data_IF_765781347514
#
_entry.id   IF_765781347514
#
_cell.length_a   1.000
_cell.length_b   1.000
_cell.length_c   1.000
_cell.angle_alpha   90.00
_cell.angle_beta   90.00
_cell.angle_gamma   90.00
#
_symmetry.space_group_name_H-M   'P 1'
#
loop_
_entity.id
_entity.type
_entity.pdbx_description
1 polymer ?
#
# COMPACT_ATOMS: atom_id res chain seq x y z
N UNK A 1 47.14 -35.35 -18.74
CA UNK A 1 46.50 -34.32 -18.59
C UNK A 1 44.96 -34.51 -18.84
N UNK A 2 43.95 -34.26 -17.95
CA UNK A 2 42.89 -34.35 -17.99
C UNK A 2 42.13 -33.24 -16.54
N UNK A 3 42.99 -32.72 -16.20
CA UNK A 3 42.57 -31.74 -14.86
C UNK A 3 41.81 -30.40 -15.35
N UNK A 4 42.25 -29.70 -16.36
CA UNK A 4 41.63 -28.64 -16.76
C UNK A 4 40.74 -27.75 -17.11
N UNK A 5 39.91 -28.42 -17.62
CA UNK A 5 38.37 -28.93 -18.30
C UNK A 5 37.46 -28.20 -16.95
N UNK A 6 37.72 -29.04 -16.74
CA UNK A 6 36.67 -29.01 -15.15
C UNK A 6 36.44 -27.78 -14.52
N UNK A 7 37.77 -27.15 -14.11
CA UNK A 7 37.47 -26.22 -13.54
C UNK A 7 37.08 -24.63 -14.02
N UNK A 8 36.53 -24.35 -15.14
CA UNK A 8 36.35 -23.35 -15.80
C UNK A 8 35.01 -23.27 -16.19
N UNK A 9 33.90 -24.39 -15.64
CA UNK A 9 32.69 -24.74 -15.68
C UNK A 9 32.15 -24.13 -14.34
N UNK A 10 32.75 -24.45 -13.00
CA UNK A 10 32.49 -23.94 -11.89
C UNK A 10 32.33 -22.64 -11.34
N UNK A 11 33.08 -21.74 -12.58
CA UNK A 11 33.00 -20.30 -12.27
C UNK A 11 32.13 -19.51 -12.88
N UNK A 12 31.55 -19.98 -14.15
CA UNK A 12 30.55 -19.77 -14.44
C UNK A 12 29.04 -19.76 -14.16
N UNK A 13 28.71 -20.88 -13.60
CA UNK A 13 27.92 -21.54 -12.47
C UNK A 13 27.43 -20.46 -11.49
N UNK A 14 28.63 -19.85 -10.74
CA UNK A 14 28.70 -18.73 -9.75
C UNK A 14 28.15 -17.78 -10.29
N UNK A 15 28.62 -17.54 -10.97
CA UNK A 15 28.13 -15.70 -11.51
C UNK A 15 26.95 -15.73 -11.97
N UNK A 16 25.96 -17.09 -12.17
CA UNK A 16 24.11 -16.87 -12.63
C UNK A 16 23.62 -17.14 -11.22
N UNK A 17 24.13 -17.11 -10.07
CA UNK A 17 23.25 -17.64 -8.71
C UNK A 17 22.98 -15.85 -8.24
N UNK A 18 23.68 -15.16 -8.79
CA UNK A 18 23.51 -13.42 -8.20
C UNK A 18 22.59 -12.60 -8.95
N UNK A 19 21.74 -12.88 -10.28
CA UNK A 19 20.95 -12.26 -10.66
C UNK A 19 19.58 -13.26 -10.93
N UNK A 20 19.15 -14.01 -10.21
CA UNK A 20 17.71 -14.13 -9.53
C UNK A 20 17.52 -12.62 -8.91
N UNK A 21 16.67 -11.78 -9.26
CA UNK A 21 16.27 -10.02 -9.17
C UNK A 21 15.57 -10.19 -7.49
N UNK A 22 16.44 -10.23 -6.58
CA UNK A 22 15.68 -9.28 -5.43
C UNK A 22 15.10 -8.20 -5.64
N UNK A 23 14.40 -8.77 -6.26
CA UNK A 23 12.82 -7.31 -6.40
C UNK A 23 13.08 -7.14 -4.66
N UNK A 24 13.84 -5.87 -4.38
CA UNK A 24 13.84 -5.14 -2.76
C UNK A 24 12.48 -4.97 -2.75
N UNK A 25 12.43 -5.68 -1.68
CA UNK A 25 11.12 -5.72 -0.65
C UNK A 25 10.60 -4.77 -0.39
N UNK A 26 9.67 -3.96 -0.43
CA UNK A 26 9.39 -2.83 0.07
C UNK A 26 8.29 -3.00 1.16
N UNK A 27 8.91 -2.13 2.19
CA UNK A 27 8.29 -2.50 3.17
C UNK A 27 7.73 -1.33 4.44
N UNK A 28 7.78 -0.52 3.95
CA UNK A 28 7.38 1.40 4.38
C UNK A 28 6.47 1.72 3.29
N UNK A 29 5.23 2.70 4.05
CA UNK A 29 4.50 2.97 3.29
C UNK A 29 5.15 4.25 1.97
N UNK A 30 5.99 4.88 2.10
CA UNK A 30 6.85 6.30 1.14
C UNK A 30 7.47 5.06 0.09
N UNK A 31 8.00 3.78 0.26
CA UNK A 31 8.00 3.02 -0.68
C UNK A 31 7.30 2.49 -1.95
N UNK A 32 6.52 2.18 -1.61
CA UNK A 32 4.95 1.20 -1.65
C UNK A 32 4.27 2.59 -2.81
N UNK A 33 4.18 3.67 -2.18
CA UNK A 33 3.37 5.04 -2.69
C UNK A 33 4.16 6.49 -1.95
N UNK A 34 5.18 6.32 -2.39
CA UNK A 34 6.09 7.67 -2.16
C UNK A 34 4.83 8.86 -2.31
N UNK A 35 4.81 9.51 -0.97
CA UNK A 35 4.12 10.74 -1.22
C UNK A 35 5.14 11.79 -0.41
N UNK A 36 5.23 13.34 -1.03
CA UNK A 36 5.79 14.39 -0.61
C UNK A 36 4.60 14.95 0.63
N UNK A 37 4.90 14.75 1.57
CA UNK A 37 3.97 15.05 2.59
C UNK A 37 3.79 16.94 2.57
N UNK A 38 4.90 17.72 2.07
CA UNK A 38 4.76 18.66 2.04
C UNK A 38 3.82 19.08 0.87
N UNK A 39 3.62 18.31 -0.15
CA UNK A 39 2.55 18.46 -1.58
C UNK A 39 1.25 18.13 -1.19
N UNK A 40 0.94 17.30 -0.31
CA UNK A 40 -0.18 16.69 -0.37
C UNK A 40 -1.25 18.05 0.77
N UNK A 41 -2.13 18.32 -0.17
CA UNK A 41 -3.02 19.60 0.19
C UNK A 41 -4.45 18.96 0.94
N UNK A 42 -4.41 17.61 0.52
CA UNK A 42 -6.53 17.13 0.76
C UNK A 42 -6.01 15.83 0.74
N UNK A 43 -7.07 15.36 1.35
CA UNK A 43 -7.65 13.55 1.62
C UNK A 43 -9.02 13.73 1.58
N UNK A 44 -9.28 13.07 0.40
CA UNK A 44 -10.84 12.78 0.35
C UNK A 44 -10.92 11.07 0.46
N UNK A 45 -12.20 10.74 1.28
CA UNK A 45 -12.36 9.41 2.13
C UNK A 45 -13.90 9.34 1.89
N UNK A 46 -13.86 8.24 1.12
CA UNK A 46 -15.89 7.54 0.81
C UNK A 46 -15.52 6.07 1.48
N UNK A 47 -17.08 5.77 1.62
CA UNK A 47 -17.23 4.13 2.11
C UNK A 47 -17.10 3.55 0.83
N UNK A 48 -16.20 2.43 0.75
CA UNK A 48 -16.03 1.86 -0.64
C UNK A 48 -16.21 2.41 -1.98
N UNK A 49 -17.36 2.05 -2.88
CA UNK A 49 -17.63 2.59 -3.94
C UNK A 49 -18.31 3.70 -3.62
N UNK A 50 -19.19 4.12 -3.04
CA UNK A 50 -20.21 5.23 -2.36
C UNK A 50 -19.77 6.47 -2.73
N UNK A 51 -20.75 7.02 -3.02
CA UNK A 51 -20.91 9.03 -3.57
C UNK A 51 -22.18 9.50 -2.61
N UNK A 52 -21.77 10.51 -1.44
CA UNK A 52 -20.75 11.12 -1.78
C UNK A 52 -19.41 10.93 -1.35
N UNK A 53 -18.41 11.35 -1.49
CA UNK A 53 -17.08 11.65 -0.50
C UNK A 53 -16.92 13.13 -0.13
N UNK A 54 -16.09 12.80 1.18
CA UNK A 54 -16.05 14.14 1.84
C UNK A 54 -14.48 14.70 1.53
N UNK A 55 -14.26 15.68 1.56
CA UNK A 55 -13.22 16.37 1.30
C UNK A 55 -12.54 16.78 2.54
N UNK A 56 -11.02 16.89 2.92
CA UNK A 56 -10.62 17.38 3.92
C UNK A 56 -9.44 17.74 3.59
N UNK A 57 -9.39 19.44 4.16
CA UNK A 57 -8.11 20.11 3.67
C UNK A 57 -7.66 20.51 5.08
N UNK A 58 -7.67 19.92 6.04
CA UNK A 58 -7.14 20.06 7.48
C UNK A 58 -5.96 19.55 7.48
N UNK A 59 -4.42 20.24 7.27
CA UNK A 59 -3.45 19.96 7.51
C UNK A 59 -2.91 19.13 8.73
N UNK A 60 -3.94 19.35 9.90
CA UNK A 60 -2.98 18.49 11.07
C UNK A 60 -3.99 17.04 10.78
N UNK A 61 -4.85 16.57 10.40
CA UNK A 61 -5.72 15.70 10.18
C UNK A 61 -4.59 14.44 9.30
N UNK A 62 -4.73 15.77 8.39
CA UNK A 62 -3.78 14.93 7.05
C UNK A 62 -2.47 14.52 7.58
N UNK A 63 -1.64 15.24 8.43
CA UNK A 63 -0.21 14.96 8.66
C UNK A 63 -0.37 13.81 9.58
N UNK A 64 -1.47 13.51 10.93
CA UNK A 64 -1.58 12.86 11.22
C UNK A 64 -1.67 10.83 10.90
N UNK A 65 -2.96 11.17 9.82
CA UNK A 65 -2.82 10.36 8.37
C UNK A 65 -1.35 9.51 8.14
N UNK A 66 -0.60 10.27 7.60
CA UNK A 66 0.76 10.45 7.12
C UNK A 66 1.31 9.91 8.54
N UNK A 67 1.85 10.17 9.65
CA UNK A 67 2.12 9.55 10.63
C UNK A 67 1.98 8.30 11.03
N UNK A 68 0.40 7.55 10.96
CA UNK A 68 0.20 6.50 11.53
C UNK A 68 0.61 5.78 10.35
N UNK A 69 0.61 6.11 9.05
CA UNK A 69 1.03 5.40 7.56
C UNK A 69 2.54 5.03 7.25
N UNK A 70 3.15 5.63 8.11
CA UNK A 70 4.59 5.70 8.33
C UNK A 70 5.45 4.63 9.58
N UNK A 71 3.97 4.19 10.83
CA UNK A 71 4.25 3.06 11.68
C UNK A 71 3.75 2.12 11.09
N UNK A 72 3.41 1.68 9.93
CA UNK A 72 2.61 0.57 9.35
C UNK A 72 3.78 -0.28 8.75
N UNK A 73 4.41 -1.53 9.09
CA UNK A 73 4.87 -2.55 7.82
C UNK A 73 4.42 -2.86 7.42
N UNK A 74 4.28 -3.04 5.81
CA UNK A 74 3.52 -3.79 4.69
C UNK A 74 4.47 -5.24 4.33
N UNK A 75 3.34 -6.17 4.06
CA UNK A 75 4.02 -7.00 3.11
C UNK A 75 3.25 -7.58 2.17
N UNK A 76 3.62 -7.52 0.74
CA UNK A 76 3.22 -7.90 -0.54
C UNK A 76 2.38 -8.88 -0.57
N UNK A 77 0.89 -8.71 -1.12
CA UNK A 77 0.26 -9.32 -1.07
C UNK A 77 0.88 -10.50 -2.97
N UNK A 78 0.30 -11.81 -1.85
CA UNK A 78 0.02 -12.77 -3.36
C UNK A 78 -1.39 -12.62 -4.38
N UNK A 79 -0.89 -13.14 -5.65
CA UNK A 79 -2.35 -12.81 -5.70
C UNK A 79 -3.57 -13.64 -5.55
N UNK A 80 -3.21 -14.96 -4.82
CA UNK A 80 -4.37 -15.18 -4.17
C UNK A 80 -4.81 -14.41 -2.84
N UNK A 81 -4.21 -14.14 -1.88
CA UNK A 81 -4.60 -13.25 -0.78
C UNK A 81 -4.96 -12.03 -1.58
N UNK A 82 -4.81 -11.18 -2.79
CA UNK A 82 -5.35 -10.66 -3.07
C UNK A 82 -7.09 -10.99 -3.48
N UNK A 83 -7.14 -11.97 -4.26
CA UNK A 83 -8.63 -12.77 -4.71
C UNK A 83 -9.67 -13.11 -3.61
N UNK A 84 -8.79 -13.38 -2.42
CA UNK A 84 -9.30 -13.61 -1.40
C UNK A 84 -10.35 -12.13 -0.32
N UNK A 85 -9.08 -11.25 0.14
CA UNK A 85 -9.41 -10.00 0.58
C UNK A 85 -10.06 -8.90 0.22
N UNK A 86 -10.09 -8.93 -1.73
CA UNK A 86 -10.61 -7.97 -2.19
C UNK A 86 -12.08 -8.50 -2.58
N UNK A 87 -12.54 -9.78 -2.52
CA UNK A 87 -13.50 -10.83 -2.57
C UNK A 87 -14.09 -10.31 -4.31
N UNK A 88 -13.56 -10.51 -4.98
CA UNK A 88 -13.57 -10.05 -6.71
C UNK A 88 -14.36 -8.56 -6.87
N UNK A 89 -14.09 -7.83 -5.18
CA UNK A 89 -14.52 -6.03 -5.50
C UNK A 89 -15.84 -6.36 -4.17
N UNK A 90 -16.74 -7.57 -3.58
CA UNK A 90 -17.50 -7.32 -2.78
C UNK A 90 -17.08 -6.18 -2.08
N UNK A 91 -15.98 -6.38 -0.96
CA UNK A 91 -15.56 -5.42 0.05
C UNK A 91 -15.46 -4.09 -0.61
N UNK A 92 -15.78 -3.43 -1.84
CA UNK A 92 -16.06 -1.95 -1.64
C UNK A 92 -17.39 -1.63 -1.44
N UNK A 93 -18.34 -2.68 -1.43
CA UNK A 93 -20.12 -2.57 -1.49
C UNK A 93 -20.17 -2.77 0.20
N UNK A 94 -19.26 -2.74 1.36
CA UNK A 94 -19.69 -2.99 2.39
C UNK A 94 -18.98 -1.43 2.67
N UNK A 95 -19.95 -0.80 3.96
CA UNK A 95 -20.21 0.09 4.91
C UNK A 95 -18.48 0.01 5.93
N UNK A 96 -18.23 -0.52 5.95
CA UNK A 96 -17.39 -1.38 6.78
C UNK A 96 -15.90 -0.52 6.45
N UNK A 97 -15.92 -0.43 4.82
CA UNK A 97 -14.75 -0.39 3.97
C UNK A 97 -14.42 1.37 3.19
N UNK A 98 -13.37 1.93 4.06
CA UNK A 98 -12.90 2.92 3.76
C UNK A 98 -11.71 3.44 2.27
N UNK A 99 -12.19 4.14 1.20
CA UNK A 99 -11.31 4.58 0.22
C UNK A 99 -10.82 5.83 0.86
N UNK A 100 -9.38 5.65 1.04
CA UNK A 100 -8.63 7.62 1.21
C UNK A 100 -8.30 7.80 -0.06
N UNK A 101 -7.99 9.08 -0.49
CA UNK A 101 -7.09 9.14 -1.81
C UNK A 101 -6.42 10.46 -1.18
N UNK A 102 -5.33 10.37 -1.09
CA UNK A 102 -4.15 11.73 -1.38
C UNK A 102 -3.62 12.44 -2.07
N UNK A 103 -3.85 13.96 -1.78
CA UNK A 103 -4.22 14.82 -3.48
C UNK A 103 -3.62 16.12 -3.16
N UNK A 104 -2.56 16.52 -4.03
CA UNK A 104 -1.97 17.90 -4.15
C UNK A 104 -3.12 18.98 -3.91
N UNK A 105 -4.09 19.18 -4.31
CA UNK A 105 -4.97 19.76 -4.93
C UNK A 105 -6.24 19.60 -4.99
N UNK A 106 -7.31 20.05 -4.86
CA UNK A 106 -8.88 19.82 -4.99
C UNK A 106 -9.18 19.32 -6.36
N UNK A 107 -9.68 18.13 -6.46
CA UNK A 107 -10.30 17.49 -7.48
C UNK A 107 -8.85 17.25 -8.58
N UNK A 108 -7.83 16.97 -8.19
CA UNK A 108 -6.70 16.36 -8.22
C UNK A 108 -6.60 14.75 -8.30
N UNK A 109 -5.02 14.39 -9.21
CA UNK A 109 -5.04 12.95 -8.98
C UNK A 109 -4.19 12.77 -8.15
N UNK A 110 -4.83 11.63 -7.77
CA UNK A 110 -4.40 10.54 -6.28
C UNK A 110 -3.39 10.56 -6.14
N UNK A 111 -2.17 10.97 -5.67
CA UNK A 111 -1.03 10.24 -5.39
C UNK A 111 -1.24 9.40 -4.71
N UNK A 112 -1.70 8.79 -3.97
CA UNK A 112 -1.54 7.35 -3.05
C UNK A 112 -3.29 7.48 -2.79
N UNK A 113 -3.13 5.95 -2.90
CA UNK A 113 -4.83 5.36 -2.31
C UNK A 113 -4.57 4.54 -1.27
N UNK A 114 -5.44 4.33 -0.24
CA UNK A 114 -5.53 3.63 0.97
C UNK A 114 -6.52 3.10 0.95
N UNK A 115 -7.07 2.02 1.40
CA UNK A 115 -7.99 1.26 1.25
C UNK A 115 -8.03 0.16 2.73
N UNK A 116 -8.89 1.01 3.35
CA UNK A 116 -9.46 0.19 5.12
C UNK A 116 -10.21 -0.58 4.76
N UNK A 117 -10.22 -2.04 4.97
CA UNK A 117 -11.12 -3.26 5.04
C UNK A 117 -11.84 -3.37 6.28
N UNK A 118 -11.17 -2.90 7.30
CA UNK A 118 -11.33 -3.13 8.50
C UNK A 118 -10.63 -2.70 9.79
N UNK A 119 -10.90 -2.26 10.82
CA UNK A 119 -9.72 -2.03 11.64
C UNK A 119 -8.84 -2.42 11.86
N UNK A 120 -8.76 -3.23 11.00
CA UNK A 120 -7.05 -4.26 11.40
C UNK A 120 -6.62 -4.34 9.86
N UNK A 121 -7.16 -4.05 9.41
CA UNK A 121 -6.49 -4.59 7.55
C UNK A 121 -6.91 -3.28 6.77
N UNK A 122 -5.80 -2.73 6.27
CA UNK A 122 -5.10 -1.82 5.25
C UNK A 122 -4.39 -2.36 4.30
N UNK A 123 -5.01 -2.11 3.22
CA UNK A 123 -4.17 -1.96 1.92
C UNK A 123 -3.80 -1.19 0.95
N UNK A 124 -2.20 -1.13 0.60
CA UNK A 124 -1.96 -0.09 -0.20
C UNK A 124 -1.42 -0.22 -1.09
N UNK A 125 -1.69 -0.48 -2.59
CA UNK A 125 -1.63 -0.03 -3.89
C UNK A 125 -0.18 0.34 -4.29
N UNK A 126 0.36 -0.17 -5.08
CA UNK A 126 1.88 0.37 -5.37
C UNK A 126 1.87 1.53 -6.22
N UNK A 127 1.69 2.39 -6.44
CA UNK A 127 1.71 3.66 -7.37
C UNK A 127 2.68 3.33 -8.53
N UNK A 128 3.47 2.51 -8.37
CA UNK A 128 4.25 2.09 -9.65
C UNK A 128 3.59 1.41 -10.89
N UNK A 129 3.26 0.48 -10.34
CA UNK A 129 2.70 -0.18 -11.44
C UNK A 129 0.62 -0.13 -11.36
N UNK A 130 0.05 0.50 -10.86
CA UNK A 130 -1.06 1.01 -11.05
C UNK A 130 -1.67 1.32 -11.91
N UNK A 131 -2.24 1.11 -13.19
CA UNK A 131 -2.73 1.66 -14.34
C UNK A 131 -1.99 1.48 -15.18
N UNK A 132 -0.79 0.40 -15.02
CA UNK A 132 0.41 -0.21 -16.02
C UNK A 132 0.17 -1.65 -16.20
N UNK A 133 -1.41 -2.42 -15.91
CA UNK A 133 -1.44 -3.70 -15.77
C UNK A 133 -2.33 -4.10 -14.79
N UNK A 134 -1.53 -5.26 -14.20
CA UNK A 134 -2.20 -5.50 -12.51
C UNK A 134 -1.19 -4.74 -11.64
N UNK A 135 -2.36 -4.14 -10.47
CA UNK A 135 -1.40 -3.13 -9.62
C UNK A 135 -1.30 -4.49 -8.47
N UNK A 136 -0.12 -4.01 -8.14
CA UNK A 136 0.46 -4.74 -6.71
C UNK A 136 0.15 -4.22 -5.76
N UNK A 137 -0.52 -5.26 -4.71
CA UNK A 137 -1.03 -4.62 -3.14
C UNK A 137 -0.08 -5.05 -2.08
N UNK A 138 -0.41 -4.28 -1.10
CA UNK A 138 0.36 -4.38 0.21
C UNK A 138 -0.13 -4.31 1.16
N UNK A 139 -0.43 -5.35 2.13
CA UNK A 139 -1.25 -5.28 3.55
C UNK A 139 -0.29 -5.27 4.54
N UNK A 140 -0.74 -4.25 5.75
CA UNK A 140 -0.19 -4.29 7.02
C UNK A 140 0.05 -5.73 7.87
N UNK A 141 0.98 -5.59 7.96
CA UNK A 141 1.31 -6.62 8.82
C UNK A 141 1.22 -7.19 10.55
N UNK A 142 0.51 -8.15 10.74
CA UNK A 142 0.03 -7.98 11.87
C UNK A 142 0.12 -8.42 13.59
N UNK A 143 1.68 -7.41 13.21
CA UNK A 143 2.54 -6.98 14.76
C UNK A 143 1.61 -5.38 15.27
N UNK A 144 1.69 -6.14 16.38
CA UNK A 144 1.26 -4.57 17.82
C UNK A 144 1.05 -3.01 16.98
N UNK A 145 2.40 -2.86 16.25
CA UNK A 145 2.55 -1.49 15.56
C UNK A 145 1.53 -0.91 14.55
N UNK A 146 1.93 -1.80 13.96
CA UNK A 146 1.07 -1.59 12.73
C UNK A 146 -0.77 -1.53 13.08
N UNK A 147 -1.12 -2.42 13.68
CA UNK A 147 -1.86 -2.86 13.98
C UNK A 147 -3.21 -1.84 14.75
N UNK A 148 -2.03 -1.33 15.61
CA UNK A 148 -2.55 0.10 16.41
C UNK A 148 -2.43 1.51 15.50
N UNK A 149 -1.60 1.39 14.41
CA UNK A 149 -1.60 2.71 13.21
C UNK A 149 -3.17 2.39 12.60
N UNK A 150 -3.23 1.40 11.81
CA UNK A 150 -4.61 0.97 10.91
C UNK A 150 -5.72 0.96 12.07
N UNK A 151 -6.05 0.56 13.14
CA UNK A 151 -7.22 0.93 14.04
C UNK A 151 -7.28 2.78 14.23
N UNK A 152 -5.74 2.99 14.38
CA UNK A 152 -6.02 4.79 14.49
C UNK A 152 -6.60 5.17 13.38
N UNK A 153 -5.85 5.00 11.81
CA UNK A 153 -6.70 5.23 10.75
C UNK A 153 -7.78 4.77 10.47
N UNK A 154 -8.51 3.84 10.71
CA UNK A 154 -9.95 3.52 10.51
C UNK A 154 -10.60 4.37 11.74
N UNK A 155 -10.30 4.67 12.84
CA UNK A 155 -11.41 5.86 13.75
C UNK A 155 -11.17 6.72 12.96
N UNK A 156 -10.36 7.41 12.41
CA UNK A 156 -10.08 9.12 11.96
C UNK A 156 -11.27 8.76 10.26
N UNK A 157 -10.95 7.66 9.87
CA UNK A 157 -12.16 7.59 8.53
C UNK A 157 -13.18 7.53 9.02
N UNK A 158 -13.55 6.79 10.00
CA UNK A 158 -15.54 6.55 10.69
C UNK A 158 -15.83 7.73 11.33
N UNK A 159 -14.70 8.47 11.51
CA UNK A 159 -15.31 10.11 12.70
C UNK A 159 -15.34 11.12 11.57
N UNK A 160 -14.50 10.47 10.18
CA UNK A 160 -14.49 12.16 9.56
C UNK A 160 -16.25 11.30 8.69
N UNK A 161 -16.89 10.32 8.64
CA UNK A 161 -17.56 10.58 7.87
C UNK A 161 -19.16 10.26 8.62
N UNK A 162 -19.10 9.90 9.84
CA UNK A 162 -20.35 10.34 10.87
C UNK A 162 -21.05 11.96 10.72
#
# INVERSE_FOLDING_TARGET
>A
MKSKKLMTLSIIFLLIVQLTGCSREKSAANEIAPVDRDKIKMMSIKYGNAVPNKEFTDTEQINNLLDYLNDIKFSKMSIKQEEEIFDKGNVFYLDSTFLIQLMEYTHGVSKAEIILISEKELVLPDSETMGKGRTVSYINMNDNSSLNAVKKIYSLAKEAMD
#
